data_IF_268557662027
#
_entry.id   IF_268557662027
#
_cell.length_a   1.000
_cell.length_b   1.000
_cell.length_c   1.000
_cell.angle_alpha   90.00
_cell.angle_beta   90.00
_cell.angle_gamma   90.00
#
_symmetry.space_group_name_H-M   'P 1'
#
loop_
_entity.id
_entity.type
_entity.pdbx_description
1 polymer ?
#
# COMPACT_ATOMS: atom_id res chain seq x y z
N UNK A 1 -24.29 5.15 11.74
CA UNK A 1 -24.58 4.87 10.24
C UNK A 1 -24.01 5.31 9.37
N UNK A 2 -23.16 4.34 8.29
CA UNK A 2 -22.71 5.12 7.24
C UNK A 2 -23.52 5.69 6.24
N UNK A 3 -23.99 6.94 6.51
CA UNK A 3 -24.73 7.36 4.68
C UNK A 3 -24.40 6.94 3.93
N UNK A 4 -24.75 6.14 3.42
CA UNK A 4 -24.82 5.46 1.92
C UNK A 4 -24.67 6.27 0.79
N UNK A 5 -23.34 7.17 0.69
CA UNK A 5 -23.50 7.81 -0.52
C UNK A 5 -23.75 6.93 -2.12
N UNK A 6 -24.93 8.00 -2.98
CA UNK A 6 -24.80 7.06 -4.25
C UNK A 6 -23.99 7.07 -5.41
N UNK A 7 -23.71 5.97 -6.57
CA UNK A 7 -23.05 5.93 -7.24
C UNK A 7 -22.47 7.55 -7.96
N UNK A 8 -23.46 7.88 -8.15
CA UNK A 8 -23.28 8.91 -8.95
C UNK A 8 -22.47 9.93 -7.74
N UNK A 9 -22.75 10.73 -6.93
CA UNK A 9 -21.98 11.40 -5.55
C UNK A 9 -20.59 10.79 -5.60
N UNK A 10 -20.25 9.52 -5.55
CA UNK A 10 -19.30 9.33 -5.69
C UNK A 10 -18.23 9.44 -6.89
N UNK A 11 -18.96 9.27 -7.90
CA UNK A 11 -18.34 9.43 -9.40
C UNK A 11 -17.80 11.01 -9.23
N UNK A 12 -18.76 12.09 -8.82
CA UNK A 12 -18.69 12.94 -9.24
C UNK A 12 -17.58 14.06 -7.81
N UNK A 13 -17.40 13.40 -6.25
CA UNK A 13 -16.69 13.20 -5.67
C UNK A 13 -14.88 13.58 -6.09
N UNK A 14 -15.05 11.95 -6.85
CA UNK A 14 -14.02 11.72 -7.60
C UNK A 14 -13.07 12.38 -8.95
N UNK A 15 -14.38 12.69 -9.59
CA UNK A 15 -14.00 13.99 -10.64
C UNK A 15 -13.53 15.30 -9.87
N UNK A 16 -14.07 16.02 -8.92
CA UNK A 16 -14.03 16.92 -8.28
C UNK A 16 -12.45 17.10 -7.53
N UNK A 17 -11.98 15.74 -6.98
CA UNK A 17 -10.67 15.57 -6.23
C UNK A 17 -9.66 16.02 -7.61
N UNK A 18 -9.93 15.10 -8.92
CA UNK A 18 -9.05 15.40 -9.65
C UNK A 18 -8.57 17.19 -9.78
N UNK A 19 -9.71 17.63 -10.14
CA UNK A 19 -9.56 19.19 -10.38
C UNK A 19 -8.44 19.97 -9.22
N UNK A 20 -8.59 19.21 -7.82
CA UNK A 20 -8.00 19.96 -6.63
C UNK A 20 -6.44 19.28 -7.11
N UNK A 21 -6.42 18.21 -7.39
CA UNK A 21 -5.27 16.87 -7.64
C UNK A 21 -5.14 16.51 -8.60
N UNK A 22 -4.78 16.72 -9.56
CA UNK A 22 -4.53 15.90 -11.24
C UNK A 22 -3.70 15.10 -10.52
N UNK A 23 -3.83 13.92 -11.77
CA UNK A 23 -3.45 12.29 -12.15
C UNK A 23 -2.01 12.65 -12.13
N UNK A 24 -1.32 13.74 -12.84
CA UNK A 24 -0.26 14.32 -13.14
C UNK A 24 0.96 13.94 -12.12
N UNK A 25 0.28 14.50 -11.01
CA UNK A 25 1.32 15.37 -9.78
C UNK A 25 1.74 14.12 -9.00
N UNK A 26 1.17 12.67 -9.50
CA UNK A 26 1.27 11.70 -8.61
C UNK A 26 2.76 10.98 -9.34
N UNK A 27 2.83 11.62 -10.28
CA UNK A 27 4.56 11.17 -11.07
C UNK A 27 5.78 11.41 -9.91
N UNK A 28 5.70 12.12 -8.94
CA UNK A 28 6.21 12.79 -7.72
C UNK A 28 6.90 11.57 -6.96
N UNK A 29 7.95 11.00 -7.16
CA UNK A 29 8.65 10.04 -6.12
C UNK A 29 8.76 10.47 -4.48
N UNK A 30 8.50 11.30 -4.16
CA UNK A 30 8.51 11.97 -2.95
C UNK A 30 10.12 12.44 -2.52
N UNK A 31 9.98 11.92 -1.23
CA UNK A 31 11.59 12.32 -0.33
C UNK A 31 12.08 10.57 -0.35
N UNK A 32 13.15 10.50 -1.31
CA UNK A 32 14.25 9.21 -0.78
C UNK A 32 15.57 9.70 -0.11
N UNK A 33 15.43 10.89 -0.22
CA UNK A 33 16.49 10.59 0.96
C UNK A 33 16.43 10.32 2.23
N UNK A 34 16.79 9.32 2.93
CA UNK A 34 16.57 9.08 3.70
C UNK A 34 17.46 7.70 4.09
N UNK A 35 17.71 7.11 5.47
CA UNK A 35 18.00 5.83 5.96
C UNK A 35 17.28 4.94 6.01
N UNK A 36 17.34 3.83 4.78
CA UNK A 36 16.36 2.80 4.83
C UNK A 36 16.28 1.97 5.94
N UNK A 37 17.54 1.82 6.48
CA UNK A 37 17.57 0.91 7.70
C UNK A 37 17.47 1.20 9.00
N UNK A 38 17.28 3.01 9.36
CA UNK A 38 16.36 3.21 10.42
C UNK A 38 14.81 3.48 10.68
N UNK A 39 14.39 3.10 8.91
CA UNK A 39 12.96 3.16 8.70
C UNK A 39 12.81 1.35 9.02
N UNK A 40 13.96 0.56 8.75
CA UNK A 40 13.39 -0.66 9.22
C UNK A 40 13.48 -1.10 10.29
N UNK A 41 14.41 -0.30 11.00
CA UNK A 41 14.53 -0.62 12.20
C UNK A 41 12.81 0.19 13.67
N UNK A 42 12.45 0.87 12.95
CA UNK A 42 10.85 1.69 13.09
C UNK A 42 9.90 0.20 12.95
N UNK A 43 10.42 0.17 11.50
CA UNK A 43 9.14 -1.19 11.17
C UNK A 43 9.11 -2.28 12.23
N UNK A 44 10.21 -2.52 12.75
CA UNK A 44 10.56 -3.77 13.58
C UNK A 44 9.80 -3.48 15.05
N UNK A 45 9.70 -2.36 15.80
CA UNK A 45 8.89 -2.04 16.54
C UNK A 45 7.42 -2.71 17.23
N UNK A 46 7.69 -3.21 18.17
CA UNK A 46 6.45 -4.04 18.08
C UNK A 46 6.50 -5.40 17.76
N UNK A 47 7.33 -6.13 16.83
CA UNK A 47 8.05 -7.25 16.36
C UNK A 47 8.56 -8.31 17.54
N UNK A 48 8.05 -9.78 17.40
CA UNK A 48 8.87 -10.52 17.96
C UNK A 48 10.35 -10.76 17.96
N UNK A 49 10.79 -10.21 18.70
CA UNK A 49 12.52 -9.84 18.98
C UNK A 49 13.04 -10.91 17.93
N UNK A 50 13.24 -12.15 18.17
CA UNK A 50 13.70 -13.81 17.96
C UNK A 50 13.67 -13.60 16.30
N UNK A 51 12.53 -12.86 16.15
CA UNK A 51 12.19 -12.99 14.72
C UNK A 51 12.84 -11.93 13.56
N UNK A 52 13.50 -10.86 14.26
CA UNK A 52 13.62 -9.83 13.52
C UNK A 52 14.98 -9.89 12.95
N UNK A 53 16.05 -10.44 13.89
CA UNK A 53 16.96 -11.15 12.34
C UNK A 53 16.98 -12.18 11.18
N UNK A 54 15.50 -12.94 11.07
CA UNK A 54 15.34 -13.57 10.55
C UNK A 54 14.38 -13.17 8.83
N UNK A 55 13.96 -11.53 9.64
CA UNK A 55 13.69 -10.92 8.77
C UNK A 55 14.90 -10.14 7.93
N UNK A 56 15.64 -9.52 9.04
CA UNK A 56 16.49 -9.14 7.60
C UNK A 56 16.93 -10.05 7.40
N UNK A 57 18.12 -10.96 7.37
CA UNK A 57 18.14 -11.94 6.64
C UNK A 57 17.63 -12.29 5.70
N UNK A 58 16.66 -12.98 5.68
CA UNK A 58 15.56 -12.95 4.27
C UNK A 58 15.50 -11.45 2.91
N UNK A 59 15.68 -10.72 3.61
CA UNK A 59 15.34 -9.18 3.30
C UNK A 59 17.02 -9.19 2.24
N UNK A 60 18.60 -9.41 2.90
CA UNK A 60 19.38 -9.33 2.58
C UNK A 60 19.45 -10.22 0.94
N UNK A 61 18.44 -11.53 0.61
CA UNK A 61 19.11 -12.12 -0.10
C UNK A 61 19.05 -11.39 -1.69
N UNK A 62 18.23 -10.75 -1.93
CA UNK A 62 18.04 -9.92 -3.11
C UNK A 62 17.23 -8.52 -3.27
N UNK A 63 17.28 -7.82 -3.91
CA UNK A 63 16.50 -6.39 -4.34
C UNK A 63 15.34 -6.05 -3.93
N UNK A 64 14.72 -7.73 -4.82
CA UNK A 64 13.52 -7.77 -4.68
C UNK A 64 12.81 -8.10 -2.98
N UNK A 65 13.93 -9.12 -2.62
CA UNK A 65 13.41 -9.44 -1.01
C UNK A 65 13.59 -8.66 -0.77
N UNK A 66 14.09 -7.28 -0.66
CA UNK A 66 14.02 -6.23 0.09
C UNK A 66 13.30 -4.76 0.02
N UNK A 67 12.89 -4.84 -1.45
CA UNK A 67 12.01 -4.04 -1.72
C UNK A 67 10.48 -4.92 -1.09
N UNK A 68 10.32 -6.16 -1.30
CA UNK A 68 9.18 -6.53 -0.42
C UNK A 68 8.81 -6.64 0.85
N UNK A 69 9.93 -6.94 1.83
CA UNK A 69 9.53 -6.96 3.24
C UNK A 69 10.14 -5.63 3.57
N UNK A 70 9.88 -4.79 3.05
CA UNK A 70 10.46 -3.31 3.14
C UNK A 70 9.37 -2.10 2.99
N UNK A 71 7.87 -2.34 3.09
CA UNK A 71 6.91 -1.60 2.14
C UNK A 71 6.86 -0.02 3.16
N UNK A 72 7.28 0.16 4.19
CA UNK A 72 7.64 1.50 4.91
C UNK A 72 8.49 2.57 4.38
N UNK A 73 9.13 2.32 3.15
CA UNK A 73 9.87 2.98 2.56
C UNK A 73 9.44 3.53 1.49
N UNK A 74 8.30 2.75 0.70
CA UNK A 74 7.44 3.70 0.24
C UNK A 74 6.71 3.94 0.72
N UNK A 75 5.85 3.85 1.66
CA UNK A 75 5.43 4.46 2.39
C UNK A 75 6.14 6.30 2.93
N UNK A 76 7.38 6.32 3.81
CA UNK A 76 7.59 7.29 3.92
C UNK A 76 8.07 7.95 2.54
N UNK A 77 8.35 7.36 1.15
CA UNK A 77 8.99 8.11 0.09
C UNK A 77 7.48 8.98 -0.18
N UNK A 78 6.40 8.31 -0.26
CA UNK A 78 4.96 8.80 -0.59
C UNK A 78 4.50 9.73 0.25
N UNK A 79 4.88 10.07 1.50
CA UNK A 79 3.99 10.26 2.38
C UNK A 79 3.97 12.47 1.66
N UNK A 80 5.19 12.65 2.09
CA UNK A 80 4.81 13.98 1.39
C UNK A 80 4.30 14.43 -0.37
N UNK A 81 3.70 13.47 -1.15
CA UNK A 81 3.69 13.86 -1.73
C UNK A 81 1.87 14.15 -2.43
N UNK A 82 1.19 14.59 -3.49
CA UNK A 82 0.00 15.29 -3.32
C UNK A 82 -0.58 13.80 -3.09
N UNK A 83 -1.68 14.19 -2.24
CA UNK A 83 -2.89 13.26 -1.45
C UNK A 83 -3.99 14.02 -2.23
N UNK A 84 -5.07 12.73 -2.84
CA UNK A 84 -5.77 13.19 -3.43
C UNK A 84 -7.24 13.98 -2.34
N UNK A 85 -6.94 13.46 -0.88
CA UNK A 85 -8.54 13.67 0.06
C UNK A 85 -9.53 12.25 0.09
N UNK A 86 -9.21 11.47 -1.01
CA UNK A 86 -10.17 10.31 -0.78
C UNK A 86 -9.20 9.61 0.13
N UNK A 87 -10.29 9.24 1.07
CA UNK A 87 -9.75 8.27 2.49
C UNK A 87 -10.62 6.85 1.91
N UNK A 88 -9.86 5.89 1.80
CA UNK A 88 -10.73 4.59 1.85
C UNK A 88 -9.35 3.50 2.49
N UNK A 89 -10.53 2.35 2.88
CA UNK A 89 -9.17 1.12 3.12
C UNK A 89 -8.98 0.61 1.88
N UNK A 90 -7.40 0.38 2.15
CA UNK A 90 -6.97 0.33 0.70
C UNK A 90 -5.86 -0.93 1.09
N UNK A 91 -5.19 -1.65 0.67
CA UNK A 91 -4.00 -2.55 0.32
C UNK A 91 -2.89 -2.60 -0.06
N UNK A 92 -1.89 -2.06 1.71
CA UNK A 92 -0.60 -1.59 1.44
C UNK A 92 0.46 -2.29 0.52
N UNK A 93 -0.13 -3.70 0.36
CA UNK A 93 1.02 -4.25 -0.27
C UNK A 93 0.44 -5.06 -1.59
N UNK A 94 0.20 -3.82 -2.49
CA UNK A 94 -1.02 -4.01 -3.93
C UNK A 94 0.40 -4.43 -4.89
N UNK A 95 0.76 -5.04 -5.32
CA UNK A 95 1.48 -5.57 -5.62
C UNK A 95 1.47 -6.61 -7.10
N UNK A 96 1.68 -6.95 -8.09
CA UNK A 96 1.48 -8.03 -9.26
C UNK A 96 1.06 -9.21 -8.97
N UNK A 97 1.88 -9.46 -7.91
CA UNK A 97 2.34 -11.10 -7.24
C UNK A 97 1.05 -11.20 -6.38
N UNK A 98 0.49 -10.91 -6.02
CA UNK A 98 -0.85 -10.72 -5.00
C UNK A 98 -1.90 -10.70 -5.67
N UNK A 99 -2.44 -10.76 -7.14
CA UNK A 99 -3.43 -10.96 -8.00
C UNK A 99 -3.69 -11.89 -8.49
N UNK A 100 -4.27 -12.63 -8.55
CA UNK A 100 -4.44 -14.25 -8.84
C UNK A 100 -5.68 -14.39 -9.47
N UNK A 101 -5.93 -15.82 -9.85
CA UNK A 101 -7.23 -16.18 -9.90
C UNK A 101 -7.82 -17.53 -8.64
N UNK A 102 -8.67 -16.98 -8.54
CA UNK A 102 -9.36 -17.85 -7.26
C UNK A 102 -10.62 -18.55 -7.32
N UNK A 103 -10.32 -20.08 -7.02
CA UNK A 103 -11.81 -20.51 -7.08
C UNK A 103 -12.79 -20.23 -6.61
N UNK A 104 -14.13 -19.92 -6.82
CA UNK A 104 -15.18 -20.07 -6.03
C UNK A 104 -15.51 -21.34 -5.66
N UNK A 105 -16.57 -21.66 -3.98
CA UNK A 105 -17.22 -22.62 -3.78
C UNK A 105 -18.21 -22.68 -4.82
N UNK A 106 -18.88 -21.85 -5.95
CA UNK A 106 -19.55 -22.40 -7.16
C UNK A 106 -18.60 -22.93 -8.44
N UNK A 107 -17.47 -23.25 -8.07
CA UNK A 107 -16.62 -23.55 -9.33
C UNK A 107 -16.45 -22.56 -10.45
N UNK A 108 -16.43 -21.40 -9.69
CA UNK A 108 -16.01 -20.17 -10.60
C UNK A 108 -14.52 -19.60 -10.37
N UNK A 109 -14.01 -18.79 -11.90
CA UNK A 109 -12.45 -18.22 -11.56
C UNK A 109 -13.07 -17.24 -10.83
N UNK A 110 -12.55 -16.36 -9.91
CA UNK A 110 -12.64 -14.77 -9.44
C UNK A 110 -11.01 -14.19 -9.46
N UNK A 111 -10.71 -12.86 -10.25
CA UNK A 111 -9.56 -12.10 -10.55
C UNK A 111 -10.02 -11.69 -9.48
N UNK A 112 -8.74 -11.35 -8.51
CA UNK A 112 -8.74 -10.24 -7.18
C UNK A 112 -7.54 -10.12 -6.71
N UNK A 113 -7.48 -9.81 -5.44
CA UNK A 113 -6.23 -9.42 -4.45
C UNK A 113 -6.29 -10.46 -3.58
N UNK A 114 -5.30 -10.47 -2.79
CA UNK A 114 -4.95 -11.78 -2.01
C UNK A 114 -4.26 -10.89 -0.55
N UNK A 115 -4.31 -11.10 -0.01
CA UNK A 115 -2.89 -10.94 1.16
C UNK A 115 -3.34 -9.35 2.12
N UNK A 116 -4.11 -9.60 3.04
CA UNK A 116 -5.03 -8.49 3.25
C UNK A 116 -4.46 -8.12 4.85
N UNK A 117 -3.14 -8.17 5.41
CA UNK A 117 -2.87 -8.17 6.77
C UNK A 117 -1.87 -6.81 6.79
N UNK A 118 -1.82 -6.22 5.31
CA UNK A 118 -1.37 -5.07 5.55
C UNK A 118 -2.05 -3.88 4.98
N UNK A 119 -3.03 -3.89 5.66
CA UNK A 119 -4.35 -2.94 4.88
C UNK A 119 -4.09 -1.73 6.15
N UNK A 120 -4.40 -0.20 5.07
CA UNK A 120 -4.75 0.95 5.85
C UNK A 120 -5.54 1.69 5.00
N UNK A 121 -5.71 2.64 5.92
CA UNK A 121 -6.54 3.83 5.58
C UNK A 121 -5.66 4.75 4.73
N UNK A 122 -5.93 5.18 3.87
CA UNK A 122 -5.18 6.09 3.10
C UNK A 122 -5.89 6.86 1.94
N UNK A 123 -4.80 7.27 1.07
CA UNK A 123 -5.21 8.01 -0.26
C UNK A 123 -4.42 6.86 -1.13
#
# INVERSE_FOLDING_TARGET
MATTEERGDRRESGKSARSKVPRGTHSAIGNVDRDPVDLLKISSEGRVRRLVPLRYGRMIESPFAFYRGSAIVQAHDLAGTPNSGLHMQICGDCHVANFGGFATPERALVFDVNDFDETSVGP
#
